data_IF_902856350504
#
_entry.id   IF_902856350504
#
_cell.length_a   1.000
_cell.length_b   1.000
_cell.length_c   1.000
_cell.angle_alpha   90.00
_cell.angle_beta   90.00
_cell.angle_gamma   90.00
#
_symmetry.space_group_name_H-M   'P 1'
#
loop_
_entity.id
_entity.type
_entity.pdbx_description
1 polymer ?
#
# COMPACT_ATOMS: atom_id res chain seq x y z
N UNK A 1 -6.31 3.07 -9.01
CA UNK A 1 -5.22 3.55 -8.03
C UNK A 1 -6.01 2.97 -6.46
N UNK A 2 -5.13 1.96 -5.53
CA UNK A 2 -5.24 2.07 -4.30
C UNK A 2 -5.19 3.49 -3.77
N UNK A 3 -5.96 4.34 -2.75
CA UNK A 3 -5.41 5.16 -2.70
C UNK A 3 -6.28 5.71 -1.26
N UNK A 4 -6.97 4.41 -0.89
CA UNK A 4 -7.11 4.19 0.77
C UNK A 4 -7.45 2.72 1.43
N UNK A 5 -7.46 2.67 2.40
CA UNK A 5 -7.34 1.72 3.11
C UNK A 5 -7.28 1.78 4.77
N UNK A 6 -7.72 0.99 5.55
CA UNK A 6 -7.74 0.62 7.04
C UNK A 6 -6.71 -0.35 7.21
N UNK A 7 -5.79 0.47 7.84
CA UNK A 7 -5.12 -0.08 8.70
C UNK A 7 -4.87 -1.06 10.03
N UNK A 8 -4.09 -2.31 10.01
CA UNK A 8 -3.92 -3.07 11.07
C UNK A 8 -4.61 -2.27 12.61
N UNK A 9 -5.61 -2.71 12.79
CA UNK A 9 -6.43 -2.64 14.57
C UNK A 9 -4.90 -3.49 15.69
N UNK A 10 -4.11 -1.82 16.17
CA UNK A 10 -3.63 -2.11 17.08
C UNK A 10 -3.51 -3.73 17.98
N UNK A 11 -4.32 -4.09 18.62
CA UNK A 11 -5.13 -5.02 19.34
C UNK A 11 -4.85 -6.22 18.52
N UNK A 12 -5.19 -6.34 16.91
CA UNK A 12 -5.03 -7.32 16.40
C UNK A 12 -3.52 -7.32 15.47
N UNK A 13 -2.39 -6.82 15.97
CA UNK A 13 -1.07 -6.86 14.83
C UNK A 13 -0.48 -8.48 15.29
N UNK A 14 -0.87 -8.94 16.75
CA UNK A 14 -0.17 -10.10 17.03
C UNK A 14 -0.68 -11.53 16.29
N UNK A 15 -1.79 -11.38 15.46
CA UNK A 15 -2.65 -12.00 13.60
C UNK A 15 -1.43 -12.27 12.74
N UNK A 16 -0.37 -11.43 12.67
CA UNK A 16 0.65 -11.44 11.84
C UNK A 16 1.86 -12.20 12.29
N UNK A 17 1.65 -12.54 12.97
CA UNK A 17 2.92 -13.88 13.59
C UNK A 17 4.42 -12.43 13.28
N UNK A 18 3.81 -10.89 13.37
CA UNK A 18 5.31 -10.70 13.79
C UNK A 18 5.68 -9.98 14.46
N UNK A 19 6.68 -9.66 15.49
CA UNK A 19 7.05 -8.48 16.34
C UNK A 19 5.88 -7.25 16.79
N UNK A 20 5.31 -7.35 17.52
CA UNK A 20 4.39 -6.15 17.79
C UNK A 20 4.74 -5.04 17.85
N UNK A 21 4.27 -4.32 17.38
CA UNK A 21 4.59 -2.43 17.64
C UNK A 21 4.67 -1.69 18.88
N UNK A 22 5.83 -1.49 18.85
CA UNK A 22 6.06 0.17 20.17
C UNK A 22 5.21 1.26 20.08
N UNK A 23 4.38 1.29 20.72
CA UNK A 23 3.43 2.56 20.90
C UNK A 23 3.31 3.57 19.23
N UNK A 24 3.24 2.96 17.89
CA UNK A 24 2.71 3.38 16.95
C UNK A 24 1.56 4.36 16.51
N UNK A 25 1.47 5.64 16.46
CA UNK A 25 0.11 6.04 15.92
C UNK A 25 -0.18 6.72 14.05
N UNK A 26 -0.74 6.25 14.39
CA UNK A 26 -1.92 6.33 12.37
C UNK A 26 -3.23 6.35 12.88
N UNK A 27 -3.77 7.01 11.89
CA UNK A 27 -5.18 6.70 12.21
C UNK A 27 -5.93 5.17 11.66
N UNK A 28 -7.21 4.97 11.55
CA UNK A 28 -7.34 3.79 11.35
C UNK A 28 -7.55 3.83 9.57
N UNK A 29 -8.15 4.41 9.13
CA UNK A 29 -8.21 5.17 7.18
C UNK A 29 -7.23 5.58 7.22
N UNK A 30 -6.75 5.44 6.34
CA UNK A 30 -4.95 5.56 5.92
C UNK A 30 -5.72 6.25 4.57
N UNK A 31 -5.08 7.83 3.81
CA UNK A 31 -5.42 8.34 2.44
C UNK A 31 -4.18 8.70 2.16
N UNK A 32 -3.13 8.98 1.38
CA UNK A 32 -2.22 9.76 0.43
C UNK A 32 -2.10 10.35 1.45
N UNK A 33 -0.77 10.92 2.24
CA UNK A 33 0.15 11.96 3.13
C UNK A 33 -0.35 11.59 4.30
N UNK A 34 -0.91 10.61 5.09
CA UNK A 34 -1.66 10.44 6.00
C UNK A 34 -0.34 9.56 6.89
N UNK A 35 0.07 9.42 7.94
CA UNK A 35 0.51 8.51 8.32
C UNK A 35 0.27 7.45 8.52
N UNK A 36 1.02 5.83 8.42
CA UNK A 36 0.53 4.61 8.00
C UNK A 36 1.74 3.68 8.38
N UNK A 37 1.12 2.67 9.03
CA UNK A 37 2.02 1.41 9.45
C UNK A 37 2.90 1.44 8.13
N UNK A 38 4.26 1.09 8.56
CA UNK A 38 4.92 0.36 7.77
C UNK A 38 5.89 -0.90 8.52
N UNK A 39 5.94 -1.98 7.79
CA UNK A 39 6.78 -3.17 8.33
C UNK A 39 8.20 -3.04 7.55
N UNK A 40 9.36 -3.08 8.02
CA UNK A 40 10.28 -3.23 7.25
C UNK A 40 11.65 -4.00 7.99
N UNK A 41 12.63 -4.57 6.82
CA UNK A 41 13.87 -5.00 7.56
C UNK A 41 14.44 -4.55 7.99
N UNK A 42 15.58 -4.10 8.73
CA UNK A 42 16.05 -3.33 9.56
C UNK A 42 17.72 -4.05 9.94
N UNK A 43 18.60 -4.28 9.37
CA UNK A 43 19.85 -5.18 9.83
C UNK A 43 19.27 -6.65 10.21
N UNK A 44 18.66 -7.02 9.60
CA UNK A 44 18.07 -8.26 9.43
C UNK A 44 17.29 -8.40 11.04
N UNK A 45 16.56 -7.26 11.48
CA UNK A 45 15.74 -6.84 12.63
C UNK A 45 14.46 -6.41 11.81
N UNK A 46 12.84 -7.13 12.25
CA UNK A 46 12.03 -6.44 11.89
C UNK A 46 11.67 -5.63 13.05
N UNK A 47 11.32 -4.43 12.41
CA UNK A 47 10.93 -3.08 12.92
C UNK A 47 9.86 -2.44 12.02
N UNK A 48 8.86 -1.94 13.06
CA UNK A 48 7.30 -0.92 12.59
C UNK A 48 7.58 0.45 12.71
N UNK A 49 7.35 0.89 11.91
CA UNK A 49 7.36 2.50 11.98
C UNK A 49 6.04 2.93 11.39
N UNK A 50 5.96 4.60 11.62
CA UNK A 50 5.20 5.12 11.52
C UNK A 50 5.44 5.86 10.10
N UNK A 51 4.83 5.85 9.22
CA UNK A 51 5.68 6.59 7.83
C UNK A 51 4.31 7.27 7.03
N UNK A 52 4.95 8.18 5.95
CA UNK A 52 4.32 9.18 5.19
C UNK A 52 3.67 7.97 4.24
N UNK A 53 2.58 8.14 4.03
CA UNK A 53 1.72 7.14 3.06
C UNK A 53 1.81 8.17 2.03
N UNK A 54 2.61 7.85 0.57
CA UNK A 54 2.83 8.50 -0.13
C UNK A 54 4.35 8.70 -0.24
N UNK A 55 5.08 8.51 -1.00
CA UNK A 55 6.67 8.15 -1.48
C UNK A 55 7.22 9.79 -1.73
N UNK A 56 8.00 10.31 -1.01
CA UNK A 56 8.50 11.41 -0.89
C UNK A 56 10.41 11.13 -1.25
N UNK A 57 10.27 11.30 -2.70
CA UNK A 57 12.10 11.41 -2.77
C UNK A 57 12.92 12.49 -2.78
N UNK A 58 14.40 11.95 -2.43
CA UNK A 58 15.27 12.71 -1.46
C UNK A 58 15.27 14.24 -2.49
N UNK A 59 14.88 14.37 -3.80
CA UNK A 59 14.94 15.41 -5.02
C UNK A 59 13.64 16.15 -4.39
N UNK A 60 12.42 15.39 -3.99
CA UNK A 60 11.48 16.27 -3.42
C UNK A 60 11.55 17.84 -2.97
N UNK A 61 11.04 18.93 -2.95
CA UNK A 61 10.83 20.08 -1.97
C UNK A 61 10.19 20.15 -0.72
N UNK A 62 9.10 19.27 -1.04
CA UNK A 62 8.50 19.82 -0.44
C UNK A 62 7.31 17.72 0.56
N UNK A 63 6.77 17.72 1.17
CA UNK A 63 6.01 17.09 2.26
C UNK A 63 4.60 16.32 0.83
N UNK A 64 3.96 17.51 0.68
CA UNK A 64 2.62 17.46 -0.42
C UNK A 64 2.75 16.49 -1.65
N UNK A 65 4.41 16.24 -2.14
CA UNK A 65 4.62 15.23 -3.27
C UNK A 65 3.95 13.89 -3.17
N UNK A 66 4.13 13.36 -1.58
CA UNK A 66 3.17 12.51 -1.78
C UNK A 66 1.74 11.99 -2.04
N UNK A 67 1.38 12.96 -1.97
CA UNK A 67 -0.31 12.87 -2.84
C UNK A 67 -0.17 12.21 -4.39
N UNK A 68 1.13 12.11 -4.92
CA UNK A 68 1.30 11.33 -6.19
C UNK A 68 1.97 10.11 -6.38
N UNK A 69 2.73 9.81 -5.30
CA UNK A 69 3.47 8.61 -5.39
C UNK A 69 3.07 8.17 -4.17
N UNK A 70 1.69 7.75 -4.38
CA UNK A 70 1.23 6.24 -2.97
C UNK A 70 1.49 5.43 -3.72
N UNK A 71 1.31 5.00 -4.78
CA UNK A 71 1.31 3.81 -5.44
C UNK A 71 2.52 3.82 -6.45
N UNK A 72 3.13 2.48 -6.57
CA UNK A 72 4.37 2.11 -7.89
C UNK A 72 4.41 0.62 -8.21
N UNK A 73 3.97 1.25 -9.55
CA UNK A 73 3.76 0.46 -10.38
C UNK A 73 4.98 -0.51 -10.69
N UNK A 74 4.62 -2.07 -10.52
CA UNK A 74 6.30 -2.87 -11.06
C UNK A 74 6.42 -3.06 -12.15
N UNK A 75 5.58 -2.19 -13.28
CA UNK A 75 6.27 -2.13 -14.60
C UNK A 75 6.94 -1.61 -14.47
N UNK A 76 7.07 -0.31 -14.17
CA UNK A 76 7.59 1.37 -13.93
C UNK A 76 8.51 1.29 -12.83
N UNK A 77 8.58 0.96 -12.32
CA UNK A 77 9.11 1.02 -10.39
C UNK A 77 10.55 1.31 -10.32
N UNK A 78 11.32 0.75 -11.55
CA UNK A 78 12.92 0.58 -11.85
C UNK A 78 13.18 1.56 -12.23
N UNK A 79 12.47 2.29 -13.15
CA UNK A 79 12.84 3.46 -14.04
C UNK A 79 12.25 4.72 -13.43
N UNK A 80 11.16 4.99 -13.00
CA UNK A 80 10.23 6.02 -12.45
C UNK A 80 11.29 6.92 -11.39
N UNK A 81 11.75 8.47 -11.89
CA UNK A 81 12.59 8.89 -10.97
C UNK A 81 12.20 9.05 -9.60
N UNK A 82 10.84 8.92 -8.70
CA UNK A 82 10.15 8.59 -7.83
C UNK A 82 10.39 7.60 -6.84
N UNK A 83 10.89 6.35 -7.56
CA UNK A 83 10.28 5.01 -7.23
C UNK A 83 12.14 4.23 -6.96
N UNK A 84 12.77 4.65 -8.56
CA UNK A 84 14.05 3.33 -8.79
C UNK A 84 14.61 3.61 -7.63
N UNK A 85 15.05 4.63 -6.66
CA UNK A 85 16.07 4.68 -5.65
C UNK A 85 16.23 3.50 -4.58
N UNK A 86 15.21 3.61 -4.12
CA UNK A 86 14.31 2.56 -3.04
C UNK A 86 14.26 1.13 -3.47
N UNK A 87 13.67 1.26 -4.79
CA UNK A 87 14.11 -0.50 -5.80
C UNK A 87 15.23 -0.85 -5.69
N UNK A 88 16.17 -0.24 -6.39
CA UNK A 88 17.60 -0.91 -6.44
C UNK A 88 18.39 -0.79 -5.47
N UNK A 89 17.43 0.06 -4.24
CA UNK A 89 18.34 -0.74 -2.74
C UNK A 89 17.83 -1.45 -1.99
N UNK A 90 16.61 -2.14 -2.88
CA UNK A 90 15.81 -3.17 -2.15
C UNK A 90 15.23 -2.78 -0.71
N UNK A 91 14.49 -1.01 -0.81
CA UNK A 91 14.46 -0.91 0.39
C UNK A 91 12.54 -1.53 0.60
N UNK A 92 12.41 -2.78 0.63
CA UNK A 92 11.73 -3.08 0.76
C UNK A 92 10.33 -2.94 2.12
N UNK A 93 9.24 -3.26 2.07
CA UNK A 93 8.18 -3.15 3.59
C UNK A 93 7.01 -3.85 3.02
N UNK A 94 6.38 -3.74 4.24
CA UNK A 94 5.09 -4.41 4.08
C UNK A 94 3.91 -3.50 5.01
N UNK A 95 2.76 -3.33 4.26
CA UNK A 95 1.62 -2.90 4.60
C UNK A 95 0.81 -3.39 5.25
N UNK A 96 0.32 -3.39 6.84
CA UNK A 96 -0.31 -4.26 7.53
C UNK A 96 -1.77 -3.95 7.64
N UNK A 97 -2.70 -4.21 6.64
CA UNK A 97 -4.07 -3.80 6.44
C UNK A 97 -5.26 -4.66 6.56
N UNK A 98 -6.49 -4.43 7.11
CA UNK A 98 -7.68 -5.04 7.42
C UNK A 98 -8.63 -4.87 6.04
N UNK A 99 -8.52 -4.31 5.57
CA UNK A 99 -9.52 -3.91 4.48
C UNK A 99 -8.87 -2.75 3.62
N UNK A 100 -8.59 -2.90 1.88
CA UNK A 100 -8.51 -1.92 0.91
C UNK A 100 -9.61 -1.96 0.46
N UNK A 101 -9.82 -0.30 0.57
CA UNK A 101 -11.00 0.52 -0.77
C UNK A 101 -10.70 0.97 -1.64
N UNK A 102 -11.11 0.28 -2.80
CA UNK A 102 -11.43 0.33 -4.43
C UNK A 102 -12.83 0.89 -4.75
N UNK A 103 -12.46 2.29 -5.79
CA UNK A 103 -14.04 2.42 -6.44
C UNK A 103 -14.47 1.15 -7.68
N UNK A 104 -15.74 1.06 -7.26
CA UNK A 104 -16.48 0.08 -8.43
C UNK A 104 -17.66 1.06 -9.31
N UNK A 105 -17.82 0.71 -10.50
CA UNK A 105 -18.43 1.94 -11.27
C UNK A 105 -19.99 0.52 -11.40
N UNK A 106 -21.32 1.55 -10.66
CA UNK A 106 -22.64 0.97 -10.87
C UNK A 106 -23.36 2.06 -11.84
N UNK A 107 -23.76 1.44 -12.61
CA UNK A 107 -24.65 2.86 -13.67
C UNK A 107 -23.62 3.76 -13.88
N UNK A 108 -22.67 4.15 -14.38
CA UNK A 108 -21.39 4.99 -14.45
C UNK A 108 -21.66 5.76 -13.07
N UNK A 109 -21.78 5.43 -11.98
CA UNK A 109 -21.20 5.86 -10.87
C UNK A 109 -20.49 5.55 -10.12
N UNK A 110 -19.70 6.30 -9.08
CA UNK A 110 -18.77 5.74 -8.36
C UNK A 110 -18.96 5.14 -6.80
N UNK A 111 -18.37 3.84 -6.78
CA UNK A 111 -19.41 3.21 -5.19
C UNK A 111 -18.04 2.69 -4.57
N UNK A 112 -17.92 2.69 -3.37
CA UNK A 112 -16.75 2.49 -2.83
C UNK A 112 -16.98 1.54 -1.76
N UNK A 113 -15.61 0.19 -2.52
CA UNK A 113 -15.97 -1.13 -1.93
C UNK A 113 -14.60 -1.80 -1.07
N UNK A 114 -15.02 -2.00 -0.07
CA UNK A 114 -13.57 -2.54 1.00
C UNK A 114 -13.48 -4.52 -0.10
N UNK A 115 -12.39 -4.67 0.31
CA UNK A 115 -11.58 -6.43 0.29
C UNK A 115 -11.20 -6.41 1.29
N UNK A 116 -11.59 -7.22 1.77
CA UNK A 116 -10.80 -8.04 2.90
C UNK A 116 -10.74 -9.39 3.24
N UNK A 117 -10.05 -10.39 3.93
CA UNK A 117 -9.74 -11.82 3.47
C UNK A 117 -11.22 -11.93 3.75
N UNK A 118 -11.65 -13.12 3.28
CA UNK A 118 -12.86 -13.91 3.90
C UNK A 118 -12.93 -14.34 5.62
N UNK A 119 -11.59 -14.88 6.13
CA UNK A 119 -11.49 -15.75 7.36
C UNK A 119 -11.42 -14.45 8.06
N UNK A 120 -11.52 -12.84 7.46
CA UNK A 120 -11.51 -11.94 8.95
C UNK A 120 -9.84 -11.71 9.49
N UNK A 121 -8.86 -12.34 8.62
CA UNK A 121 -7.32 -11.85 8.91
C UNK A 121 -7.14 -10.84 8.39
N UNK A 122 -6.15 -9.99 9.25
CA UNK A 122 -5.40 -9.08 8.72
C UNK A 122 -4.38 -9.83 7.39
N UNK A 123 -4.22 -9.22 6.60
CA UNK A 123 -3.04 -9.48 5.30
C UNK A 123 -2.17 -8.08 5.54
N UNK A 124 -0.93 -8.61 4.53
CA UNK A 124 0.31 -7.54 4.10
C UNK A 124 0.53 -7.11 2.76
N UNK A 125 0.53 -5.95 2.68
CA UNK A 125 0.45 -5.67 1.01
C UNK A 125 2.37 -4.77 0.92
N UNK A 126 2.75 -5.07 -0.21
CA UNK A 126 4.04 -4.98 -0.45
C UNK A 126 4.06 -3.63 -0.74
N UNK A 127 5.14 -2.99 -0.50
CA UNK A 127 6.02 -1.71 -0.29
C UNK A 127 6.89 -1.37 -0.50
N UNK A 128 7.21 -0.67 -1.32
CA UNK A 128 8.90 0.28 -1.39
C UNK A 128 8.67 1.42 -0.66
N UNK A 129 10.12 1.93 0.34
CA UNK A 129 9.83 2.78 0.96
C UNK A 129 11.36 3.98 0.93
N UNK A 130 11.37 5.06 0.90
CA UNK A 130 12.15 6.10 0.94
C UNK A 130 12.87 6.31 2.70
N UNK A 131 14.01 7.22 2.90
CA UNK A 131 13.83 8.45 3.28
C UNK A 131 14.97 9.15 2.94
N UNK A 132 14.63 10.34 3.20
CA UNK A 132 14.62 11.78 2.51
C UNK A 132 15.03 12.90 3.86
N UNK A 133 15.36 14.02 3.35
CA UNK A 133 15.78 15.16 4.00
C UNK A 133 15.11 16.15 3.64
N UNK A 134 13.59 16.89 4.01
CA UNK A 134 13.02 18.26 3.43
C UNK A 134 13.24 18.93 4.54
N UNK A 135 13.60 20.06 4.28
CA UNK A 135 13.51 21.53 5.11
C UNK A 135 14.37 20.69 6.51
N UNK A 136 15.08 19.80 6.57
CA UNK A 136 16.40 19.76 7.46
C UNK A 136 15.60 18.64 8.59
N UNK A 137 14.32 18.07 8.41
CA UNK A 137 13.30 17.11 8.65
C UNK A 137 13.59 15.95 7.76
N UNK A 138 14.10 15.21 8.80
CA UNK A 138 13.79 13.36 8.40
C UNK A 138 12.62 12.84 8.27
N UNK A 139 12.30 12.19 7.10
CA UNK A 139 11.42 12.06 6.59
C UNK A 139 10.75 10.21 6.13
N UNK A 140 10.80 9.30 6.65
CA UNK A 140 10.25 8.17 5.77
C UNK A 140 9.22 8.35 5.60
N UNK A 141 9.28 7.85 4.49
CA UNK A 141 7.72 7.93 3.67
C UNK A 141 7.78 6.31 2.61
N UNK A 142 6.86 5.94 2.36
CA UNK A 142 5.98 4.58 1.20
C UNK A 142 5.41 4.91 0.29
N UNK A 143 5.54 3.89 -0.42
CA UNK A 143 4.30 3.70 -2.23
C UNK A 143 3.92 2.31 -1.48
N UNK A 144 3.10 2.07 -2.06
CA UNK A 144 2.48 0.40 -2.14
C UNK A 144 2.28 0.03 -3.79
N UNK A 145 2.96 -1.14 -3.93
CA UNK A 145 3.41 -1.47 -5.23
C UNK A 145 2.10 -2.25 -5.51
N UNK A 146 1.73 -1.90 -7.30
CA UNK A 146 0.61 -2.34 -7.77
C UNK A 146 1.35 -3.21 -8.93
N UNK A 147 0.57 -3.79 -9.65
CA UNK A 147 0.20 -4.75 -10.55
C UNK A 147 -0.95 -4.42 -11.76
N UNK A 148 -0.60 -4.50 -13.04
CA UNK A 148 -1.54 -4.31 -13.75
C UNK A 148 -2.98 -5.70 -13.68
N UNK A 149 -3.82 -4.92 -13.45
CA UNK A 149 -5.08 -6.17 -13.31
C UNK A 149 -6.39 -6.59 -14.06
N UNK A 150 -6.03 -6.05 -15.81
CA UNK A 150 -6.97 -5.88 -17.01
C UNK A 150 -7.53 -7.10 -17.52
N UNK A 151 -6.61 -7.99 -16.87
CA UNK A 151 -7.28 -9.46 -16.93
C UNK A 151 -7.09 -10.40 -15.19
N UNK A 152 -7.50 -10.09 -14.47
CA UNK A 152 -7.85 -10.28 -12.83
C UNK A 152 -9.34 -10.43 -12.59
N UNK A 153 -9.66 -11.77 -12.33
CA UNK A 153 -10.66 -12.21 -12.30
C UNK A 153 -11.52 -11.53 -11.30
N UNK A 154 -11.18 -11.06 -10.05
CA UNK A 154 -11.61 -10.56 -9.03
C UNK A 154 -11.35 -8.91 -9.05
N UNK A 155 -10.08 -8.37 -9.64
CA UNK A 155 -9.80 -6.54 -9.14
C UNK A 155 -10.34 -5.92 -10.22
N UNK A 156 -10.39 -6.74 -11.77
CA UNK A 156 -11.22 -6.08 -12.91
C UNK A 156 -12.27 -5.68 -12.83
N UNK A 157 -12.71 -5.64 -11.95
CA UNK A 157 -14.57 -5.13 -11.47
C UNK A 157 -14.42 -3.92 -10.88
N UNK A 158 -13.08 -3.19 -10.79
CA UNK A 158 -12.70 -2.03 -9.57
C UNK A 158 -12.24 -1.11 -10.59
N UNK A 159 -11.98 -0.08 -10.51
CA UNK A 159 -11.35 1.18 -11.18
C UNK A 159 -12.22 1.54 -12.24
N UNK A 160 -12.74 3.09 -13.11
CA UNK A 160 -13.43 3.75 -14.01
C UNK A 160 -13.18 2.50 -15.65
N UNK A 161 -14.72 2.16 -15.81
CA UNK A 161 -14.04 0.89 -17.01
C UNK A 161 -13.19 1.40 -18.37
N UNK A 162 -13.04 2.84 -18.40
CA UNK A 162 -12.01 3.02 -19.46
C UNK A 162 -10.66 3.39 -18.86
N UNK A 163 -10.33 3.42 -17.49
CA UNK A 163 -9.34 3.16 -17.14
C UNK A 163 -8.55 1.79 -17.13
N UNK A 164 -6.84 1.62 -16.85
CA UNK A 164 -6.50 0.58 -16.41
C UNK A 164 -6.43 0.32 -15.10
N UNK A 165 -6.76 -0.92 -15.27
CA UNK A 165 -6.41 -2.20 -13.97
C UNK A 165 -5.82 -2.16 -13.23
N UNK A 166 -5.81 -2.23 -12.31
CA UNK A 166 -4.17 -2.32 -11.23
C UNK A 166 -4.91 -3.31 -9.71
N UNK A 167 -4.17 -4.11 -9.23
CA UNK A 167 -4.28 -4.61 -7.85
C UNK A 167 -3.24 -4.44 -7.65
N UNK A 168 -3.04 -4.35 -6.19
CA UNK A 168 -2.38 -4.41 -4.95
C UNK A 168 -1.62 -6.10 -5.44
N UNK A 169 -0.06 -5.92 -4.77
CA UNK A 169 0.77 -7.60 -4.13
C UNK A 169 0.34 -7.81 -3.21
N UNK A 170 -0.47 -8.60 -2.45
CA UNK A 170 -0.76 -9.57 -1.52
C UNK A 170 0.18 -10.13 -0.81
N UNK A 171 1.28 -10.12 -0.15
CA UNK A 171 2.10 -10.92 0.39
C UNK A 171 1.97 -11.97 1.44
N UNK A 172 1.55 -13.24 0.92
CA UNK A 172 1.19 -14.54 2.29
C UNK A 172 2.40 -14.40 2.90
N UNK A 173 1.37 -15.27 4.12
CA UNK A 173 1.88 -15.00 5.49
C UNK A 173 3.48 -15.32 5.84
N UNK A 174 3.17 -16.90 5.03
CA UNK A 174 4.47 -17.61 5.26
C UNK A 174 5.87 -16.39 4.36
N UNK A 175 5.93 -16.17 3.07
CA UNK A 175 7.14 -15.55 2.43
C UNK A 175 6.88 -13.91 3.19
N UNK A 176 6.69 -13.36 4.01
CA UNK A 176 7.09 -11.83 4.47
C UNK A 176 8.17 -11.52 4.84
N UNK A 177 9.32 -12.71 5.38
CA UNK A 177 10.06 -12.61 5.89
C UNK A 177 11.46 -12.46 4.69
N UNK A 178 11.13 -13.39 3.82
CA UNK A 178 11.50 -13.69 2.29
C UNK A 178 11.13 -12.37 1.60
N UNK A 179 10.72 -11.84 1.70
CA UNK A 179 9.91 -10.62 1.10
C UNK A 179 10.78 -9.09 1.38
N UNK A 180 11.05 -9.07 2.73
CA UNK A 180 11.29 -8.17 3.13
C UNK A 180 13.21 -7.78 3.37
N UNK A 181 13.33 -9.11 3.42
CA UNK A 181 14.95 -9.44 3.16
C UNK A 181 15.81 -9.43 1.52
N UNK A 182 14.39 -9.60 0.48
CA UNK A 182 14.70 -9.93 -0.81
C UNK A 182 15.75 -9.25 -1.68
N UNK A 183 16.25 -9.49 -2.51
CA UNK A 183 16.93 -8.14 -3.58
C UNK A 183 16.14 -7.86 -4.88
N UNK A 184 16.14 -6.79 -5.06
CA UNK A 184 15.19 -6.03 -6.01
C UNK A 184 15.02 -6.73 -7.64
N UNK A 185 16.42 -7.93 -7.38
CA UNK A 185 16.32 -8.62 -8.86
C UNK A 185 15.42 -9.72 -8.98
N UNK A 186 15.26 -10.43 -7.45
CA UNK A 186 14.39 -11.50 -7.15
C UNK A 186 13.10 -10.96 -6.69
N UNK A 187 12.97 -9.65 -6.42
CA UNK A 187 11.50 -9.28 -6.19
C UNK A 187 10.04 -9.62 -7.11
N UNK A 188 10.46 -10.10 -8.23
CA UNK A 188 9.29 -10.38 -8.98
C UNK A 188 8.59 -11.69 -8.60
N UNK A 189 9.32 -12.27 -8.04
CA UNK A 189 9.02 -13.78 -7.40
C UNK A 189 7.92 -13.71 -6.35
N UNK A 190 7.65 -13.00 -5.84
CA UNK A 190 6.69 -12.05 -5.06
C UNK A 190 5.41 -11.23 -5.70
N UNK A 191 5.70 -11.36 -6.97
CA UNK A 191 4.32 -10.50 -7.41
C UNK A 191 2.77 -11.29 -7.50
N UNK A 192 2.67 -11.96 -6.09
CA UNK A 192 1.36 -13.06 -6.16
C UNK A 192 0.02 -11.67 -6.82
N UNK A 193 -0.83 -12.76 -7.50
CA UNK A 193 -2.41 -11.89 -7.69
C UNK A 193 -3.06 -12.62 -6.19
N UNK A 194 -3.78 -11.50 -6.24
CA UNK A 194 -5.09 -11.46 -4.92
C UNK A 194 -5.77 -13.09 -5.15
N UNK A 195 -5.76 -14.00 -4.70
CA UNK A 195 -6.53 -15.12 -4.67
C UNK A 195 -7.99 -15.31 -4.63
N UNK A 196 -8.28 -16.76 -4.88
CA UNK A 196 -9.90 -16.26 -4.38
C UNK A 196 -10.54 -16.19 -2.73
N UNK A 197 -9.57 -16.02 -1.67
CA UNK A 197 -9.96 -15.83 -0.46
C UNK A 197 -10.15 -14.62 0.12
N UNK A 198 -10.58 -13.38 -0.80
CA UNK A 198 -10.73 -12.15 -0.69
C UNK A 198 -12.69 -11.96 -1.02
N UNK A 199 -12.90 -11.26 0.03
CA UNK A 199 -14.63 -11.05 -0.22
C UNK A 199 -14.47 -9.23 -0.27
N UNK A 200 -15.67 -8.75 -1.16
CA UNK A 200 -15.84 -7.37 -0.89
C UNK A 200 -17.47 -7.20 -1.13
N UNK A 201 -17.33 -5.65 -0.44
CA UNK A 201 -18.70 -5.60 0.36
C UNK A 201 -19.03 -3.84 -0.12
N UNK A 202 -19.76 -3.15 0.08
CA UNK A 202 -20.17 -1.71 -0.04
C UNK A 202 -19.39 -1.36 1.21
N UNK A 203 -18.75 0.09 0.97
CA UNK A 203 -18.02 0.95 2.53
C UNK A 203 -19.42 1.76 2.63
N UNK A 204 -19.65 1.65 3.85
CA UNK A 204 -21.54 1.86 4.23
C UNK A 204 -20.59 3.04 4.93
N UNK A 205 -20.01 4.03 4.96
CA UNK A 205 -19.59 5.02 5.77
C UNK A 205 -18.77 6.02 5.18
N UNK A 206 -19.19 6.42 3.66
CA UNK A 206 -18.26 7.97 3.00
C UNK A 206 -19.66 8.70 3.45
N UNK A 207 -19.65 9.41 4.11
CA UNK A 207 -20.83 10.42 3.56
C UNK A 207 -20.62 10.97 2.00
N UNK A 208 -21.42 11.80 1.73
CA UNK A 208 -21.29 11.79 -0.40
C UNK A 208 -19.95 13.36 -0.13
N UNK A 209 -19.74 13.49 0.87
CA UNK A 209 -18.71 14.96 0.78
C UNK A 209 -17.58 14.20 1.46
N UNK A 210 -16.71 12.56 1.15
CA UNK A 210 -15.28 12.21 1.12
C UNK A 210 -15.22 12.01 -0.16
N UNK A 211 -16.10 12.44 -1.23
CA UNK A 211 -15.49 12.29 -2.71
C UNK A 211 -14.40 12.85 -3.49
N UNK A 212 -13.25 12.49 -3.36
CA UNK A 212 -12.40 12.87 -3.86
C UNK A 212 -11.83 14.47 -3.86
N UNK A 213 -10.47 14.63 -3.29
CA UNK A 213 -9.63 15.58 -3.48
C UNK A 213 -9.08 15.60 -4.93
N UNK A 214 -9.98 16.99 -5.32
CA UNK A 214 -10.02 17.19 -7.05
C UNK A 214 -8.34 17.02 -7.65
N UNK A 215 -8.49 15.94 -8.20
CA UNK A 215 -7.49 15.86 -9.06
C UNK A 215 -7.11 16.93 -10.31
N UNK A 216 -6.37 18.28 -10.09
CA UNK A 216 -6.10 18.65 -10.95
C UNK A 216 -5.10 18.76 -11.01
#
# INVERSE_FOLDING_TARGET
>A
MCANFEAIRKNRAFLLDLPEPDQLKFPEDIFPNYPSPLIFSNKGKIEWRSVNFGMIPKWAKEKSFGKYTYNARTETVAEKPSFREAWHKSQFGLIPVETIFEPKYIDGKSHWYGISRKDGMPFTVAAIYENAVIAGEQIRSMSMLTINADQHPFMKQFHKPTDEKCSIIVIPDEYREEWLNCSFKDAHEFFFEMQDEYITFPKSHLSENDAQPNLI
#
